data_IF_865985397686
#
_entry.id   IF_865985397686
#
_cell.length_a   1.000
_cell.length_b   1.000
_cell.length_c   1.000
_cell.angle_alpha   90.00
_cell.angle_beta   90.00
_cell.angle_gamma   90.00
#
_symmetry.space_group_name_H-M   'P 1'
#
loop_
_entity.id
_entity.type
_entity.pdbx_description
1 polymer ?
#
# COMPACT_ATOMS: atom_id res chain seq x y z
N UNK A 1 -0.59 14.24 -15.65
CA UNK A 1 -0.95 13.55 -15.74
C UNK A 1 -1.86 13.68 -15.22
N UNK A 2 -3.02 12.89 -16.36
CA UNK A 2 -4.17 13.13 -15.95
C UNK A 2 -5.02 12.04 -14.55
N UNK A 3 -6.06 11.62 -14.09
CA UNK A 3 -6.39 10.39 -13.44
C UNK A 3 -6.42 9.29 -14.20
N UNK A 4 -6.89 9.53 -15.63
CA UNK A 4 -7.01 8.39 -16.94
C UNK A 4 -5.37 7.53 -17.04
N UNK A 5 -4.96 8.85 -16.75
CA UNK A 5 -3.29 8.56 -18.07
C UNK A 5 -2.55 7.98 -16.37
N UNK A 6 -2.88 8.01 -15.43
CA UNK A 6 -2.58 7.50 -14.36
C UNK A 6 -2.90 6.26 -13.85
N UNK A 7 -3.85 6.41 -14.04
CA UNK A 7 -4.85 4.47 -13.81
C UNK A 7 -3.92 3.61 -15.21
N UNK A 8 -4.02 4.42 -16.23
CA UNK A 8 -3.21 3.28 -17.41
C UNK A 8 -2.16 2.87 -17.16
N UNK A 9 -0.90 3.99 -16.50
CA UNK A 9 0.17 3.15 -16.11
C UNK A 9 0.28 2.39 -15.04
N UNK A 10 -0.57 2.50 -14.06
CA UNK A 10 -0.70 1.42 -12.70
C UNK A 10 -1.19 0.22 -13.54
N UNK A 11 -1.99 0.38 -14.64
CA UNK A 11 -2.83 -0.98 -14.63
C UNK A 11 -1.77 -2.19 -15.40
N UNK A 12 -0.64 -1.35 -16.48
CA UNK A 12 0.33 -2.19 -17.64
C UNK A 12 1.25 -2.64 -16.07
N UNK A 13 1.42 -1.54 -15.49
CA UNK A 13 2.53 -2.41 -14.28
C UNK A 13 1.85 -3.62 -13.74
N UNK A 14 0.34 -3.51 -13.00
CA UNK A 14 -0.18 -4.43 -12.38
C UNK A 14 -0.37 -5.88 -12.84
N UNK A 15 -0.47 -5.48 -14.61
CA UNK A 15 -0.31 -6.72 -15.44
C UNK A 15 0.77 -7.54 -15.55
N UNK A 16 1.55 -6.66 -16.02
CA UNK A 16 3.04 -7.00 -16.08
C UNK A 16 3.63 -7.72 -14.59
N UNK A 17 3.13 -7.72 -13.37
CA UNK A 17 3.47 -8.31 -12.34
C UNK A 17 2.68 -9.49 -12.19
N UNK A 18 1.33 -9.15 -12.26
CA UNK A 18 0.09 -10.96 -12.32
C UNK A 18 0.92 -11.67 -13.76
N UNK A 19 1.15 -11.18 -15.19
CA UNK A 19 2.11 -12.44 -15.36
C UNK A 19 3.70 -13.07 -14.78
N UNK A 20 3.89 -12.05 -13.87
CA UNK A 20 4.83 -12.83 -12.92
C UNK A 20 4.83 -13.61 -11.82
N UNK A 21 3.87 -12.98 -11.02
CA UNK A 21 3.68 -13.12 -9.58
C UNK A 21 2.23 -13.63 -9.13
N UNK A 22 1.60 -13.63 -10.54
CA UNK A 22 0.23 -14.25 -10.37
C UNK A 22 -0.83 -13.42 -9.22
N UNK A 23 -0.24 -12.09 -8.76
CA UNK A 23 -1.13 -10.62 -7.89
C UNK A 23 -2.08 -10.38 -9.43
N UNK A 24 -3.15 -10.48 -8.46
CA UNK A 24 -4.21 -10.19 -8.95
C UNK A 24 -4.50 -8.08 -9.67
N UNK A 25 -4.40 -7.54 -10.74
CA UNK A 25 -4.24 -6.12 -10.81
C UNK A 25 -4.92 -5.04 -9.81
N UNK A 26 -6.39 -5.76 -10.33
CA UNK A 26 -7.85 -5.20 -9.14
C UNK A 26 -7.11 -5.03 -7.58
N UNK A 27 -6.56 -5.55 -7.00
CA UNK A 27 -5.93 -5.73 -5.82
C UNK A 27 -4.80 -4.78 -6.04
N UNK A 28 -4.25 -4.74 -6.77
CA UNK A 28 -2.78 -3.74 -6.81
C UNK A 28 -3.24 -2.51 -7.50
N UNK A 29 -4.03 -2.10 -7.87
CA UNK A 29 -4.43 -1.14 -8.29
C UNK A 29 -5.65 -0.14 -7.15
N UNK A 30 -6.44 -0.91 -6.52
CA UNK A 30 -7.45 -0.66 -5.21
C UNK A 30 -6.02 0.02 -4.17
N UNK A 31 -5.29 -0.91 -3.67
CA UNK A 31 -3.72 -0.58 -3.31
C UNK A 31 -3.72 0.79 -3.34
N UNK A 32 -3.08 1.17 -4.50
CA UNK A 32 -2.39 1.93 -5.25
C UNK A 32 -3.71 3.22 -4.92
N UNK A 33 -4.61 2.92 -5.10
CA UNK A 33 -5.36 4.66 -5.23
C UNK A 33 -6.08 4.69 -4.16
N UNK A 34 -5.93 3.57 -2.84
CA UNK A 34 -6.23 4.25 -1.52
C UNK A 34 -4.82 4.71 -0.75
N UNK A 35 -3.73 4.54 -0.92
CA UNK A 35 -2.47 4.91 -0.45
C UNK A 35 -1.73 6.13 -0.81
N UNK A 36 -2.27 6.29 -2.45
CA UNK A 36 -1.63 7.52 -3.20
C UNK A 36 -2.41 8.31 -3.70
N UNK A 37 -3.75 7.94 -2.80
CA UNK A 37 -5.06 9.26 -3.09
C UNK A 37 -4.81 9.18 -4.97
N UNK A 38 -4.80 7.86 -5.45
CA UNK A 38 -4.67 8.10 -6.82
C UNK A 38 -3.89 9.01 -7.50
N UNK A 39 -2.55 8.28 -7.02
CA UNK A 39 -0.95 9.12 -7.19
C UNK A 39 -1.23 10.79 -6.92
N UNK A 40 -1.94 11.32 -6.52
CA UNK A 40 -1.95 12.48 -5.85
C UNK A 40 -1.46 12.60 -4.63
N UNK A 41 -0.69 11.94 -4.10
CA UNK A 41 -0.05 11.97 -2.52
C UNK A 41 1.71 10.97 -2.55
N UNK A 42 2.17 11.52 -3.23
CA UNK A 42 3.36 10.34 -3.41
C UNK A 42 4.30 10.79 -2.20
N UNK A 43 4.79 9.35 -1.54
CA UNK A 43 5.71 9.25 -0.44
C UNK A 43 7.12 8.72 -0.85
N UNK A 44 7.68 9.60 -1.28
CA UNK A 44 8.95 9.45 -1.94
C UNK A 44 9.27 9.60 -3.14
N UNK A 45 10.90 8.70 -3.59
CA UNK A 45 10.46 8.91 -5.41
C UNK A 45 10.13 7.66 -6.41
N UNK A 46 9.32 7.55 -6.85
CA UNK A 46 8.94 6.44 -6.96
C UNK A 46 8.16 5.43 -6.16
N UNK A 47 7.96 5.69 -5.51
CA UNK A 47 6.84 5.33 -3.88
C UNK A 47 5.65 5.00 -4.21
N UNK A 48 4.62 4.37 -4.93
CA UNK A 48 3.89 3.90 -5.49
C UNK A 48 2.72 3.86 -4.18
N UNK A 49 3.19 3.29 -3.25
CA UNK A 49 2.01 2.56 -1.93
C UNK A 49 2.58 2.90 -0.71
N UNK A 50 3.23 3.76 -0.41
CA UNK A 50 3.62 4.43 0.65
C UNK A 50 4.48 3.55 1.62
N UNK A 51 5.35 2.44 1.11
CA UNK A 51 6.02 1.89 1.49
C UNK A 51 7.24 2.74 2.57
N UNK A 52 7.33 2.01 4.15
CA UNK A 52 8.09 2.71 4.86
C UNK A 52 9.53 2.34 4.75
N UNK A 53 10.88 3.19 4.53
CA UNK A 53 12.31 2.50 4.59
C UNK A 53 12.10 1.82 5.64
N UNK A 54 13.22 0.11 5.25
CA UNK A 54 13.90 -0.49 5.85
C UNK A 54 14.95 -0.98 5.07
N UNK A 55 16.25 -0.99 5.99
CA UNK A 55 17.29 -1.12 5.84
C UNK A 55 18.01 -1.88 4.84
N UNK A 56 17.35 -3.20 5.22
CA UNK A 56 17.50 -4.36 4.50
C UNK A 56 17.55 -4.48 3.60
N UNK A 57 16.11 -3.94 2.97
CA UNK A 57 15.32 -4.07 1.59
C UNK A 57 15.75 -2.87 0.51
N UNK A 58 15.94 -1.54 1.34
CA UNK A 58 15.81 -0.20 0.65
C UNK A 58 17.28 0.27 0.44
N UNK A 59 17.43 0.86 -0.57
CA UNK A 59 18.94 1.86 -0.51
C UNK A 59 19.17 3.27 0.06
N UNK A 60 18.15 3.86 -0.80
CA UNK A 60 17.59 5.00 0.09
C UNK A 60 16.06 5.56 0.42
N UNK A 61 16.19 6.94 1.03
CA UNK A 61 15.04 7.04 1.65
C UNK A 61 14.54 8.60 1.11
N UNK A 62 13.34 9.19 1.34
CA UNK A 62 12.70 10.46 1.37
C UNK A 62 12.32 10.62 3.02
N UNK A 63 12.56 11.43 3.68
CA UNK A 63 11.72 11.94 5.27
C UNK A 63 10.23 12.86 3.80
N UNK A 64 9.26 11.67 4.75
CA UNK A 64 7.78 12.84 4.11
C UNK A 64 7.28 13.17 6.19
N UNK A 65 6.78 14.14 5.85
CA UNK A 65 5.72 14.79 6.86
C UNK A 65 4.38 13.95 6.75
N UNK A 66 4.25 13.12 8.00
CA UNK A 66 2.81 12.65 7.46
C UNK A 66 1.89 12.64 8.71
N UNK A 67 0.63 11.53 8.63
CA UNK A 67 0.08 11.96 10.52
C UNK A 67 -0.56 10.37 10.09
N UNK A 68 0.11 9.51 11.73
CA UNK A 68 0.07 8.27 11.80
C UNK A 68 -0.94 8.13 13.24
N UNK A 69 -1.95 7.27 13.10
CA UNK A 69 -2.95 6.98 14.71
C UNK A 69 -2.15 5.49 14.97
N UNK A 70 -0.88 5.89 16.31
CA UNK A 70 -0.13 5.41 16.56
C UNK A 70 -0.68 4.80 18.56
N UNK A 71 -0.40 3.74 18.81
CA UNK A 71 -0.50 3.64 20.34
C UNK A 71 1.01 4.01 20.62
N UNK A 72 0.80 4.11 22.17
CA UNK A 72 2.38 4.62 23.13
C UNK A 72 3.67 3.53 22.44
N UNK A 73 2.83 2.23 22.41
CA UNK A 73 4.21 1.20 22.29
C UNK A 73 4.29 1.15 20.92
N UNK A 74 3.69 1.03 19.60
CA UNK A 74 4.67 1.65 18.26
C UNK A 74 5.07 2.99 18.13
N UNK A 75 4.75 4.37 19.18
CA UNK A 75 5.17 5.55 19.42
C UNK A 75 7.39 5.15 19.97
N UNK A 76 6.44 4.39 20.92
CA UNK A 76 8.21 3.85 21.38
C UNK A 76 9.26 2.95 20.30
N UNK A 77 8.50 2.22 19.46
CA UNK A 77 8.98 1.55 18.68
C UNK A 77 9.40 1.79 17.42
N UNK A 78 8.89 3.33 17.18
CA UNK A 78 9.81 3.76 15.97
C UNK A 78 11.14 3.98 16.16
N UNK A 79 11.56 4.15 14.69
CA UNK A 79 13.33 4.11 14.76
C UNK A 79 13.40 5.22 15.55
N UNK A 80 14.91 5.90 16.37
CA UNK A 80 15.10 6.18 17.09
C UNK A 80 15.06 8.04 16.78
N UNK A 81 15.56 8.37 14.99
CA UNK A 81 15.73 9.12 14.25
C UNK A 81 14.31 9.53 13.98
N UNK A 82 13.33 8.89 13.64
CA UNK A 82 11.85 8.98 13.49
C UNK A 82 11.09 9.76 14.46
N UNK A 83 11.56 9.21 15.85
CA UNK A 83 10.91 9.44 17.00
C UNK A 83 11.22 10.65 17.56
N UNK A 84 13.00 11.34 17.23
CA UNK A 84 12.88 12.55 17.51
C UNK A 84 12.52 13.53 16.56
N UNK A 85 11.98 13.29 15.41
CA UNK A 85 11.16 14.00 14.12
C UNK A 85 9.57 14.47 14.57
N UNK A 86 8.89 13.56 16.06
CA UNK A 86 7.44 13.95 16.36
C UNK A 86 7.29 15.35 16.52
N UNK A 87 6.70 15.97 15.67
CA UNK A 87 6.21 17.43 15.95
C UNK A 87 4.94 17.53 17.07
N UNK A 88 4.67 16.59 16.74
CA UNK A 88 2.78 16.86 17.57
C UNK A 88 2.30 15.53 17.95
N UNK A 89 1.96 15.37 18.91
CA UNK A 89 1.30 13.86 19.21
C UNK A 89 -0.09 14.34 20.35
N UNK A 90 -0.98 14.28 20.01
CA UNK A 90 -2.30 14.40 20.59
C UNK A 90 -3.64 13.32 20.65
N UNK A 91 -4.09 13.01 22.08
CA UNK A 91 -5.28 11.62 22.08
C UNK A 91 -6.25 11.40 20.82
N UNK A 92 -6.49 10.66 20.53
CA UNK A 92 -7.28 10.37 19.32
C UNK A 92 -8.77 10.02 20.41
N UNK A 93 -9.78 11.04 20.06
CA UNK A 93 -11.11 10.78 21.00
C UNK A 93 -12.01 9.91 20.74
N UNK A 94 -11.80 9.00 19.37
CA UNK A 94 -12.49 8.00 18.98
C UNK A 94 -12.16 6.73 19.24
N UNK A 95 -10.94 6.37 19.65
CA UNK A 95 -9.84 5.41 19.90
C UNK A 95 -9.11 5.35 21.00
N UNK A 96 -9.29 5.28 22.19
CA UNK A 96 -8.56 5.13 23.24
C UNK A 96 -7.56 4.65 23.38
N UNK A 97 -6.44 4.82 23.63
CA UNK A 97 -5.45 4.16 24.00
C UNK A 97 -4.29 4.74 22.63
N UNK A 98 -4.86 5.50 21.79
CA UNK A 98 -4.22 5.75 19.81
C UNK A 98 -3.99 7.62 20.26
N UNK A 99 -2.96 7.96 19.86
CA UNK A 99 -2.58 9.30 19.55
C UNK A 99 -2.60 9.87 17.84
N UNK A 100 -2.87 10.82 17.50
CA UNK A 100 -2.69 11.50 16.11
C UNK A 100 -1.11 12.22 16.43
N UNK A 101 -0.14 11.26 15.61
CA UNK A 101 0.56 11.60 15.63
C UNK A 101 1.47 12.69 14.23
N UNK A 102 1.81 13.24 14.29
CA UNK A 102 2.23 14.11 13.14
C UNK A 102 4.09 14.14 13.45
N UNK A 103 4.50 13.53 12.26
CA UNK A 103 6.30 13.17 12.26
C UNK A 103 6.62 13.29 10.91
N UNK A 104 7.81 13.31 10.57
CA UNK A 104 8.45 13.04 9.62
C UNK A 104 8.67 11.50 9.72
N UNK A 105 8.42 10.82 8.66
CA UNK A 105 8.95 9.03 8.44
C UNK A 105 9.68 9.32 7.29
N UNK A 106 10.44 8.19 7.46
CA UNK A 106 11.59 6.98 6.05
C UNK A 106 10.21 6.67 5.62
N UNK A 107 10.39 7.30 4.27
CA UNK A 107 9.34 6.28 3.03
C UNK A 107 10.77 5.70 1.91
N UNK A 108 10.25 4.55 1.56
CA UNK A 108 11.85 4.00 0.64
C UNK A 108 11.56 5.21 -0.87
N UNK A 109 12.22 5.11 -1.14
CA UNK A 109 13.23 5.29 -2.73
C UNK A 109 13.47 4.46 -3.68
N UNK A 110 12.37 4.43 -4.75
CA UNK A 110 12.86 3.30 -6.18
C UNK A 110 13.49 4.15 -6.69
N UNK A 111 14.03 3.05 -7.82
CA UNK A 111 14.75 3.77 -9.41
C UNK A 111 13.91 3.95 -10.26
N UNK A 112 12.83 3.17 -10.10
CA UNK A 112 11.60 2.76 -11.07
C UNK A 112 10.43 2.63 -10.34
N UNK A 113 9.26 3.04 -10.71
CA UNK A 113 7.68 2.37 -10.44
C UNK A 113 7.46 0.84 -10.35
N UNK A 114 8.16 0.41 -11.09
CA UNK A 114 8.05 -1.40 -11.35
C UNK A 114 9.16 -1.89 -10.24
N UNK A 115 9.86 -1.02 -9.47
CA UNK A 115 10.60 -1.23 -8.01
C UNK A 115 9.58 -1.28 -7.15
N UNK A 116 8.98 -0.69 -6.74
CA UNK A 116 8.06 -0.23 -5.72
C UNK A 116 6.87 -1.13 -5.69
N UNK A 117 6.28 -1.52 -7.09
CA UNK A 117 5.24 -2.44 -7.42
C UNK A 117 5.66 -4.23 -7.06
N UNK A 118 6.97 -4.23 -7.29
CA UNK A 118 7.56 -5.72 -6.91
C UNK A 118 7.68 -5.80 -5.53
N UNK A 119 8.20 -4.43 -4.75
CA UNK A 119 8.25 -4.54 -3.29
C UNK A 119 6.86 -4.72 -2.86
N UNK A 120 6.48 -4.03 -3.17
CA UNK A 120 4.71 -4.07 -2.88
C UNK A 120 3.87 -5.43 -2.92
N UNK A 121 4.24 -5.85 -4.17
CA UNK A 121 3.77 -7.61 -4.37
C UNK A 121 4.68 -8.38 -3.68
N UNK A 122 5.46 -8.47 -3.06
CA UNK A 122 6.81 -9.44 -2.48
C UNK A 122 6.13 -9.23 -1.10
N UNK A 123 5.90 -8.33 -0.46
CA UNK A 123 5.57 -8.48 0.77
C UNK A 123 4.31 -8.84 1.10
N UNK A 124 3.08 -8.95 0.04
CA UNK A 124 1.87 -9.85 0.52
C UNK A 124 2.25 -10.44 -0.11
N UNK A 125 2.95 -10.95 -0.79
CA UNK A 125 3.47 -12.88 -1.39
C UNK A 125 3.98 -14.05 -0.11
N UNK A 126 5.44 -12.87 0.17
CA UNK A 126 5.95 -13.31 1.22
C UNK A 126 5.76 -13.09 2.82
N UNK A 127 5.69 -12.46 3.14
CA UNK A 127 5.36 -12.37 4.48
C UNK A 127 4.38 -13.35 5.07
N UNK A 128 5.25 -13.88 6.26
CA UNK A 128 4.27 -15.05 6.85
C UNK A 128 2.45 -14.50 7.34
N UNK A 129 2.49 -13.24 7.67
CA UNK A 129 1.01 -12.64 7.98
C UNK A 129 0.05 -12.69 7.02
N UNK A 130 0.69 -13.12 5.68
CA UNK A 130 -0.56 -13.12 4.49
C UNK A 130 -0.41 -14.56 4.27
N UNK A 131 0.10 -14.89 4.55
CA UNK A 131 0.50 -16.55 3.60
C UNK A 131 -1.06 -17.30 3.38
N UNK A 132 -2.04 -17.50 4.39
CA UNK A 132 -3.18 -17.70 4.59
C UNK A 132 -3.85 -17.12 3.59
N UNK A 133 -4.11 -15.94 3.52
CA UNK A 133 -4.56 -15.69 2.20
C UNK A 133 -4.40 -15.01 1.05
N UNK A 134 -2.95 -15.59 0.63
CA UNK A 134 -1.97 -15.82 -0.11
C UNK A 134 -2.10 -16.84 -1.23
N UNK A 135 -2.46 -18.08 -0.33
CA UNK A 135 -2.17 -19.45 -0.43
C UNK A 135 -4.08 -19.76 -1.02
N UNK A 136 -4.67 -19.19 -0.44
CA UNK A 136 -6.36 -19.47 -0.91
C UNK A 136 -6.36 -18.81 -2.09
N UNK A 137 -6.39 -17.39 -2.00
CA UNK A 137 -6.42 -16.85 -3.80
C UNK A 137 -5.56 -17.52 -4.69
N UNK A 138 -4.63 -18.31 -4.64
CA UNK A 138 -3.76 -19.11 -5.15
C UNK A 138 -4.68 -20.10 -6.31
N UNK A 139 -5.69 -20.95 -4.80
CA UNK A 139 -6.15 -21.90 -5.05
C UNK A 139 -7.74 -21.47 -6.31
N UNK A 140 -8.57 -20.26 -5.50
CA UNK A 140 -9.42 -19.83 -6.22
C UNK A 140 -10.23 -18.64 -6.60
N UNK A 141 -8.76 -17.49 -6.89
CA UNK A 141 -8.61 -16.54 -7.60
C UNK A 141 -9.38 -15.92 -6.74
N UNK A 142 -10.20 -16.08 -6.12
CA UNK A 142 -11.28 -15.19 -5.48
C UNK A 142 -10.28 -13.53 -4.91
N UNK A 143 -10.63 -12.45 -5.64
CA UNK A 143 -10.10 -11.41 -5.26
C UNK A 143 -10.45 -10.28 -4.26
N UNK A 144 -12.34 -10.54 -3.71
CA UNK A 144 -12.36 -10.49 -2.55
C UNK A 144 -12.23 -11.29 -1.71
N UNK A 145 -11.87 -12.50 -1.66
CA UNK A 145 -11.21 -13.67 -0.89
C UNK A 145 -9.99 -12.73 -0.12
N UNK A 146 -9.38 -12.07 -1.26
CA UNK A 146 -7.71 -11.55 -0.78
C UNK A 146 -7.80 -10.73 -0.38
N UNK A 147 -8.80 -9.80 -0.79
CA UNK A 147 -8.28 -8.33 0.47
C UNK A 147 -8.84 -8.61 1.07
N UNK A 148 -9.95 -9.50 2.08
CA UNK A 148 -10.47 -9.36 3.13
C UNK A 148 -9.53 -9.98 4.25
N UNK A 149 -8.88 -11.02 3.57
CA UNK A 149 -7.49 -12.02 4.16
C UNK A 149 -6.62 -11.30 4.58
N UNK A 150 -5.95 -9.83 3.57
CA UNK A 150 -4.69 -9.63 3.77
C UNK A 150 -5.33 -8.44 4.83
N UNK A 151 -6.48 -7.98 5.03
CA UNK A 151 -7.37 -6.97 6.07
C UNK A 151 -7.04 -7.14 7.27
N UNK A 152 -7.67 -8.68 7.48
CA UNK A 152 -7.47 -9.32 8.60
C UNK A 152 -6.26 -9.52 8.78
N UNK A 153 -5.69 -9.70 7.95
CA UNK A 153 -3.92 -10.09 8.60
C UNK A 153 -3.21 -8.55 8.79
N UNK A 154 -4.16 -7.77 9.51
CA UNK A 154 -3.15 -6.49 9.85
C UNK A 154 -2.68 -5.59 8.78
N UNK A 155 -2.95 -5.58 7.33
CA UNK A 155 -2.33 -4.97 6.16
C UNK A 155 -2.98 -3.35 6.45
N UNK A 156 -4.08 -3.14 7.31
CA UNK A 156 -4.59 -1.71 7.18
C UNK A 156 -5.81 -1.49 8.80
N UNK A 157 -5.15 -0.89 9.94
CA UNK A 157 -5.85 -1.16 10.65
C UNK A 157 -6.92 0.32 10.97
N UNK A 158 -7.18 0.64 9.93
CA UNK A 158 -8.52 2.12 9.25
C UNK A 158 -9.57 1.51 9.25
N UNK A 159 -10.62 1.82 9.80
CA UNK A 159 -12.04 1.79 9.50
C UNK A 159 -12.22 1.48 8.17
N UNK A 160 -13.46 0.65 7.26
CA UNK A 160 -13.33 1.06 6.22
C UNK A 160 -12.30 0.32 4.64
N UNK A 161 -11.46 0.16 5.03
CA UNK A 161 -10.18 -0.33 3.96
C UNK A 161 -11.02 -1.23 3.49
N UNK A 162 -11.30 -1.99 4.01
CA UNK A 162 -11.93 -3.74 3.24
C UNK A 162 -12.56 -3.38 2.13
N UNK A 163 -13.93 -2.70 2.53
CA UNK A 163 -15.13 -1.76 1.91
C UNK A 163 -14.40 -1.05 0.73
N UNK A 164 -13.92 0.11 0.76
CA UNK A 164 -13.20 0.91 -0.11
C UNK A 164 -12.28 0.11 -1.27
N UNK A 165 -11.67 -0.48 -0.74
CA UNK A 165 -10.83 -1.91 -1.49
C UNK A 165 -11.25 -2.38 -2.69
N UNK A 166 -12.20 -2.79 -1.98
CA UNK A 166 -13.19 -4.08 -3.08
C UNK A 166 -14.05 -2.85 -3.71
N UNK A 167 -14.75 -1.84 -3.60
CA UNK A 167 -15.40 -1.06 -4.45
C UNK A 167 -14.01 -0.37 -5.34
N UNK A 168 -13.28 -0.26 -5.02
CA UNK A 168 -12.51 0.43 -6.41
C UNK A 168 -12.13 -0.93 -7.15
N UNK A 169 -11.60 -1.86 -6.79
CA UNK A 169 -10.86 -3.28 -7.20
C UNK A 169 -12.61 -3.68 -8.16
N UNK A 170 -13.77 -3.56 -8.05
CA UNK A 170 -14.93 -3.58 -8.86
C UNK A 170 -15.06 -2.48 -9.80
N UNK A 171 -14.81 -1.33 -9.82
CA UNK A 171 -14.87 -0.49 -10.33
C UNK A 171 -14.90 -0.36 -12.07
N UNK A 172 -15.59 -0.25 -13.36
CA UNK A 172 -15.71 -0.10 -14.37
C UNK A 172 -14.72 0.17 -14.94
N UNK A 173 -14.08 1.45 -14.55
CA UNK A 173 -12.83 2.15 -15.71
C UNK A 173 -11.39 1.47 -14.95
N UNK A 174 -11.69 0.85 -13.49
CA UNK A 174 -10.40 -0.20 -13.30
C UNK A 174 -10.34 -1.12 -14.22
N UNK A 175 -11.33 -2.07 -14.17
CA UNK A 175 -11.59 -3.18 -15.59
C UNK A 175 -11.40 -3.26 -16.76
N UNK A 176 -11.82 -1.92 -17.04
CA UNK A 176 -11.23 -1.06 -18.90
C UNK A 176 -9.59 -1.27 -18.67
N UNK A 177 -9.08 -0.42 -17.98
CA UNK A 177 -7.62 0.02 -18.05
C UNK A 177 -6.96 -1.36 -17.78
N UNK A 178 -7.26 -1.88 -16.81
CA UNK A 178 -6.68 -3.77 -16.96
C UNK A 178 -6.79 -4.10 -18.22
N UNK A 179 -8.26 -4.50 -18.97
CA UNK A 179 -8.10 -4.89 -20.07
C UNK A 179 -7.58 -4.47 -21.11
N UNK A 180 -7.43 -3.34 -21.01
CA UNK A 180 -6.77 -2.54 -21.95
C UNK A 180 -4.83 -2.80 -21.93
N UNK A 181 -4.46 -2.94 -20.65
CA UNK A 181 -3.22 -3.62 -20.36
C UNK A 181 -2.88 -4.95 -20.73
N UNK A 182 -3.90 -5.76 -20.84
CA UNK A 182 -3.52 -6.57 -21.29
C UNK A 182 -3.72 -7.19 -22.62
N UNK A 183 -3.98 -6.35 -23.40
CA UNK A 183 -4.07 -6.16 -25.08
C UNK A 183 -2.55 -6.01 -25.70
N UNK A 184 -1.40 -4.93 -24.79
CA UNK A 184 -0.26 -4.91 -25.48
C UNK A 184 0.59 -5.91 -24.15
#
# INVERSE_FOLDING_TARGET
MTRMQQLAAIAALAVSHERRAGYPPEVLIAQWAIESNWGKRPSGKNNLFGMTFHPSRHRSFSWVLTWEELTQTEINRLPADERARIRKAAPVPTRPGYFRVNLERKFADYDTPEQSVADKVGLITSAARYRAAWSAYRQDRNVDKLITGICRAGYATAGGYEALARQIAAQNNVRLAISAARQT
#
